data_IF_938401629487
#
_entry.id   IF_938401629487
#
_cell.length_a   1.000
_cell.length_b   1.000
_cell.length_c   1.000
_cell.angle_alpha   90.00
_cell.angle_beta   90.00
_cell.angle_gamma   90.00
#
_symmetry.space_group_name_H-M   'P 1'
#
loop_
_entity.id
_entity.type
_entity.pdbx_description
1 polymer ?
#
# COMPACT_ATOMS: atom_id res chain seq x y z
N UNK A 1 -8.44 -7.48 -7.45
CA UNK A 1 -7.09 -6.91 -7.68
C UNK A 1 -6.29 -7.49 -6.39
N UNK A 2 -5.39 -8.30 -6.77
CA UNK A 2 -4.41 -9.03 -5.78
C UNK A 2 -3.48 -7.90 -5.37
N UNK A 3 -3.16 -7.62 -4.05
CA UNK A 3 -2.41 -6.48 -3.20
C UNK A 3 -1.69 -7.75 -2.02
N UNK A 4 -0.55 -7.52 -1.93
CA UNK A 4 0.57 -8.01 -1.28
C UNK A 4 1.06 -7.50 -0.56
N UNK A 5 0.94 -6.53 0.69
CA UNK A 5 1.84 -5.90 1.48
C UNK A 5 2.87 -6.52 2.61
N UNK A 6 4.07 -6.32 2.62
CA UNK A 6 5.06 -7.20 3.70
C UNK A 6 5.97 -6.17 3.90
N UNK A 7 6.94 -6.42 5.07
CA UNK A 7 8.25 -5.79 5.78
C UNK A 7 9.52 -6.25 4.61
N UNK A 8 10.33 -5.87 4.28
CA UNK A 8 12.06 -6.59 3.92
C UNK A 8 12.76 -5.56 5.05
N UNK A 9 13.41 -5.82 6.15
CA UNK A 9 14.28 -5.94 6.79
C UNK A 9 15.61 -6.20 6.05
N UNK A 10 16.30 -5.23 5.60
CA UNK A 10 18.04 -5.48 5.39
C UNK A 10 18.85 -4.82 5.72
N UNK A 11 18.65 -5.17 7.34
CA UNK A 11 19.93 -5.20 8.44
C UNK A 11 19.23 -4.05 9.51
N UNK A 12 18.86 -3.23 9.71
CA UNK A 12 18.80 -1.96 10.64
C UNK A 12 16.92 -1.14 10.72
N UNK A 13 16.60 -0.61 12.03
CA UNK A 13 15.85 -0.69 12.82
C UNK A 13 14.60 0.22 12.32
N UNK A 14 14.85 0.41 10.83
CA UNK A 14 13.05 1.26 10.01
C UNK A 14 12.85 -0.04 9.10
N UNK A 15 11.48 -0.85 9.90
CA UNK A 15 11.10 -1.51 8.65
C UNK A 15 10.26 -1.04 7.51
N UNK A 16 11.14 -1.49 6.66
CA UNK A 16 10.76 -0.72 4.91
C UNK A 16 9.40 -1.63 4.75
N UNK A 17 7.95 -1.00 4.39
CA UNK A 17 6.86 -1.32 4.47
C UNK A 17 6.90 -1.17 2.54
N UNK A 18 6.56 -2.51 1.81
CA UNK A 18 5.90 -2.71 0.43
C UNK A 18 4.87 -2.90 0.13
N UNK A 19 4.19 -2.67 -0.66
CA UNK A 19 3.02 -2.51 -1.71
C UNK A 19 3.28 -3.27 -2.94
N UNK A 20 2.65 -4.56 -3.29
CA UNK A 20 2.41 -5.12 -4.74
C UNK A 20 1.11 -4.96 -5.11
N UNK A 21 0.83 -4.54 -6.32
CA UNK A 21 -0.62 -4.37 -7.01
C UNK A 21 -0.28 -5.27 -8.61
N UNK A 22 -1.24 -6.72 -8.22
CA UNK A 22 -1.11 -7.22 -9.73
C UNK A 22 0.07 -7.56 -9.65
N UNK A 23 1.32 -7.87 -8.87
CA UNK A 23 2.78 -8.67 -9.56
C UNK A 23 2.94 -7.22 -10.47
N UNK A 24 2.70 -6.23 -10.66
CA UNK A 24 2.55 -5.23 -11.59
C UNK A 24 3.24 -3.69 -11.06
N UNK A 25 2.59 -3.45 -10.04
CA UNK A 25 3.34 -2.60 -9.13
C UNK A 25 3.91 -2.37 -8.24
N UNK A 26 5.06 -1.80 -7.67
CA UNK A 26 5.48 -1.71 -6.33
C UNK A 26 5.86 -0.85 -6.24
N UNK A 27 5.61 0.05 -4.65
CA UNK A 27 5.33 1.08 -3.80
C UNK A 27 6.18 0.75 -2.54
N UNK A 28 7.02 1.62 -2.33
CA UNK A 28 8.12 0.96 -0.69
C UNK A 28 7.93 2.51 0.23
N UNK A 29 7.76 2.31 1.71
CA UNK A 29 7.44 3.47 1.94
C UNK A 29 8.66 3.00 3.63
N UNK A 30 8.77 4.06 4.53
CA UNK A 30 10.01 3.66 5.99
C UNK A 30 9.02 4.12 6.47
N UNK A 31 9.01 2.93 7.69
CA UNK A 31 7.65 3.47 8.87
C UNK A 31 7.07 2.24 8.74
N UNK A 32 5.97 2.03 9.83
CA UNK A 32 5.09 1.36 10.18
C UNK A 32 3.77 1.18 10.26
N UNK A 33 3.41 2.39 9.45
CA UNK A 33 1.78 3.07 9.20
C UNK A 33 1.40 2.70 8.06
N UNK A 34 0.54 1.77 8.01
CA UNK A 34 -0.29 0.94 6.85
C UNK A 34 -1.04 1.55 6.13
N UNK A 35 -1.48 2.17 7.40
CA UNK A 35 -3.18 3.20 7.07
C UNK A 35 -2.86 4.59 6.40
N UNK A 36 -1.59 5.06 6.77
CA UNK A 36 -1.28 6.38 5.64
C UNK A 36 -0.50 5.96 5.01
N UNK A 37 0.19 4.43 4.66
CA UNK A 37 0.74 4.04 3.53
C UNK A 37 -0.23 4.16 2.46
N UNK A 38 -1.91 3.31 2.84
CA UNK A 38 -3.04 2.97 1.98
C UNK A 38 -3.17 4.59 1.70
N UNK A 39 -3.53 5.65 2.34
CA UNK A 39 -3.80 6.68 1.81
C UNK A 39 -3.35 7.38 0.56
N UNK A 40 -1.97 7.32 0.98
CA UNK A 40 -0.64 7.66 0.14
C UNK A 40 -0.89 7.06 -1.21
N UNK A 41 -0.96 5.90 -0.87
CA UNK A 41 -0.76 5.19 -2.33
C UNK A 41 -2.18 4.95 -3.23
N UNK A 42 -3.46 5.94 -2.48
CA UNK A 42 -4.92 6.14 -3.09
C UNK A 42 -3.94 7.38 -4.12
N UNK A 43 -4.58 8.36 -3.36
CA UNK A 43 -4.12 9.31 -4.14
C UNK A 43 -2.78 9.53 -5.23
N UNK A 44 -1.68 8.69 -4.86
CA UNK A 44 -0.62 8.31 -5.95
C UNK A 44 -1.41 7.52 -7.36
N UNK A 45 -2.26 6.49 -7.27
CA UNK A 45 -2.79 6.26 -8.07
C UNK A 45 -3.47 6.73 -9.01
N UNK A 46 -4.81 7.47 -8.60
CA UNK A 46 -5.50 8.20 -8.91
C UNK A 46 -4.68 9.54 -9.82
N UNK A 47 -3.90 9.99 -9.61
CA UNK A 47 -2.89 11.11 -9.76
C UNK A 47 -2.12 10.48 -11.29
N UNK A 48 -1.35 9.43 -10.94
CA UNK A 48 -0.35 8.96 -11.43
C UNK A 48 -0.49 7.97 -12.66
N UNK A 49 -1.53 6.93 -12.37
CA UNK A 49 -2.17 5.87 -13.06
C UNK A 49 -3.65 6.27 -13.22
N UNK A 50 -4.57 5.90 -12.73
CA UNK A 50 -5.85 6.39 -13.36
C UNK A 50 -6.87 6.00 -11.95
N UNK A 51 -7.95 6.73 -12.11
CA UNK A 51 -8.86 7.31 -11.05
C UNK A 51 -9.61 5.54 -10.57
N UNK A 52 -9.88 5.02 -11.68
CA UNK A 52 -10.21 3.79 -11.76
C UNK A 52 -9.66 2.73 -10.82
N UNK A 53 -7.99 2.56 -10.99
CA UNK A 53 -7.32 1.62 -10.94
C UNK A 53 -7.25 2.03 -8.93
N UNK A 54 -7.24 3.18 -8.60
CA UNK A 54 -7.02 4.15 -7.35
C UNK A 54 -8.84 3.15 -6.50
N UNK A 55 -9.58 3.50 -7.11
CA UNK A 55 -10.96 3.13 -6.88
C UNK A 55 -10.76 1.49 -6.49
N UNK A 56 -10.27 0.64 -7.05
CA UNK A 56 -10.37 -0.84 -7.44
C UNK A 56 -9.21 -0.92 -5.90
N UNK A 57 -7.99 -0.09 -5.85
CA UNK A 57 -7.03 -0.17 -4.60
C UNK A 57 -7.53 0.04 -3.80
N UNK A 58 -8.72 1.38 -3.08
CA UNK A 58 -9.38 0.99 -2.11
C UNK A 58 -10.36 0.41 -1.74
N UNK A 59 -11.00 -0.08 -2.73
CA UNK A 59 -11.97 -1.26 -2.28
C UNK A 59 -11.17 -2.51 -1.49
N UNK A 60 -10.18 -2.81 -2.52
CA UNK A 60 -9.06 -4.06 -2.45
C UNK A 60 -8.49 -3.91 -0.93
N UNK A 61 -8.42 -2.81 -0.13
CA UNK A 61 -7.71 -2.58 0.91
C UNK A 61 -8.51 -1.79 1.75
N UNK A 62 -10.10 -2.17 2.21
CA UNK A 62 -10.35 -1.42 3.09
C UNK A 62 -10.49 -2.14 4.35
N UNK A 63 -10.40 -3.47 4.34
CA UNK A 63 -9.88 -4.22 5.11
C UNK A 63 -8.41 -3.65 6.15
N UNK A 64 -7.66 -2.83 5.55
CA UNK A 64 -6.48 -2.20 6.40
C UNK A 64 -6.56 -1.40 7.33
N UNK A 65 -8.08 -0.90 7.08
CA UNK A 65 -8.88 0.21 8.48
C UNK A 65 -9.54 -0.95 9.57
N UNK A 66 -9.61 -1.93 9.04
CA UNK A 66 -10.35 -2.75 10.36
C UNK A 66 -9.34 -3.48 11.28
N UNK A 67 -7.60 -3.60 10.76
CA UNK A 67 -6.93 -3.88 11.48
C UNK A 67 -6.57 -3.50 13.25
N UNK A 68 -7.61 -2.27 13.07
CA UNK A 68 -6.80 -1.26 14.78
C UNK A 68 -7.87 -1.61 15.79
N UNK A 69 -8.47 -3.07 15.33
CA UNK A 69 -9.40 -3.72 16.76
C UNK A 69 -8.78 -4.78 17.41
#
# INVERSE_FOLDING_TARGET
MNVRRYFESMSEPNDTMFVEIDDRHRFTRRGDDWLKFREDLIELLEQTISEALSKEFETATEDWISERV
#
